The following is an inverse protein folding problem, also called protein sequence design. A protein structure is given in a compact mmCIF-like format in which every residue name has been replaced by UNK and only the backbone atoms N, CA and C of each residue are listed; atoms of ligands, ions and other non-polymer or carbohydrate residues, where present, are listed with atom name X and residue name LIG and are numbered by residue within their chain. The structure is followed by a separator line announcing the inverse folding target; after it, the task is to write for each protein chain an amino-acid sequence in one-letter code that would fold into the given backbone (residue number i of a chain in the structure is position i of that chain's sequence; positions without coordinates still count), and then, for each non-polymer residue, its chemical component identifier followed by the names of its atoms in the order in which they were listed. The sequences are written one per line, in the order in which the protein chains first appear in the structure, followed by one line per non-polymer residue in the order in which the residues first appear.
data_IF_916679295865
#
_entry.id   IF_916679295865
#
_cell.length_a   1.000
_cell.length_b   1.000
_cell.length_c   1.000
_cell.angle_alpha   90.00
_cell.angle_beta   90.00
_cell.angle_gamma   90.00
#
_symmetry.space_group_name_H-M   'P 1'
#
loop_
_entity.id
_entity.type
_entity.pdbx_description
1 polymer ?
#
# COMPACT_ATOMS: atom_id res chain seq x y z
N UNK A 1 -15.06 -22.08 -25.69
CA UNK A 1 -14.93 -21.84 -27.32
C UNK A 1 -13.79 -21.65 -27.58
N UNK A 2 -13.44 -22.19 -28.50
CA UNK A 2 -11.98 -22.01 -29.85
C UNK A 2 -12.66 -21.96 -31.15
N UNK A 3 -12.53 -20.27 -31.24
CA UNK A 3 -13.18 -19.96 -32.30
C UNK A 3 -11.80 -19.20 -33.28
N UNK A 4 -11.41 -19.65 -34.51
CA UNK A 4 -10.39 -19.29 -34.98
C UNK A 4 -10.31 -18.09 -35.55
N UNK A 5 -9.60 -16.76 -35.27
CA UNK A 5 -9.47 -16.18 -34.98
C UNK A 5 -9.46 -14.90 -36.53
N UNK A 6 -9.37 -15.94 -37.30
CA UNK A 6 -8.56 -15.55 -39.00
C UNK A 6 -7.51 -14.58 -39.17
N UNK A 7 -6.38 -14.60 -37.78
CA UNK A 7 -5.15 -13.77 -38.11
C UNK A 7 -4.12 -14.55 -38.34
N UNK A 8 -3.57 -14.76 -39.48
CA UNK A 8 -1.95 -15.17 -39.83
C UNK A 8 -0.78 -14.99 -38.70
N UNK A 9 -0.97 -14.82 -37.89
CA UNK A 9 -0.52 -14.39 -36.34
C UNK A 9 -0.91 -14.46 -35.23
N UNK A 10 -0.44 -15.06 -34.29
CA UNK A 10 -1.21 -15.29 -32.72
C UNK A 10 -0.91 -14.06 -31.98
N UNK A 11 -1.43 -13.29 -31.19
CA UNK A 11 -1.75 -12.25 -30.50
C UNK A 11 -0.11 -12.37 -29.55
N UNK A 12 0.32 -10.76 -28.91
CA UNK A 12 1.77 -11.24 -28.10
C UNK A 12 0.76 -11.64 -26.68
N UNK A 13 1.99 -12.25 -25.50
CA UNK A 13 1.60 -12.51 -24.51
C UNK A 13 1.18 -11.02 -23.39
N UNK A 14 0.24 -11.11 -22.92
CA UNK A 14 0.65 -9.40 -21.85
C UNK A 14 1.65 -9.85 -21.02
N UNK A 15 2.66 -8.51 -20.84
CA UNK A 15 4.12 -8.91 -19.79
C UNK A 15 2.82 -8.14 -18.31
N UNK A 16 3.55 -9.12 -17.68
CA UNK A 16 3.62 -8.33 -16.25
C UNK A 16 4.36 -7.73 -15.31
N UNK A 17 4.93 -6.37 -15.21
CA UNK A 17 5.70 -5.79 -15.04
C UNK A 17 5.98 -5.53 -13.14
N UNK A 18 6.72 -5.94 -13.02
CA UNK A 18 7.25 -6.15 -11.86
C UNK A 18 8.12 -4.95 -11.46
N UNK A 19 8.21 -4.16 -11.91
CA UNK A 19 8.55 -2.97 -11.92
C UNK A 19 7.78 -1.62 -10.93
N UNK A 20 6.45 -2.33 -11.84
CA UNK A 20 4.71 -1.96 -11.92
C UNK A 20 4.28 -2.29 -10.81
N UNK A 21 4.65 -2.97 -9.70
CA UNK A 21 3.71 -3.99 -8.42
C UNK A 21 3.23 -5.35 -9.22
N UNK A 22 3.10 -5.28 -10.33
CA UNK A 22 2.58 -6.93 -11.18
C UNK A 22 3.86 -8.06 -11.16
N UNK A 23 3.24 -9.25 -11.30
CA UNK A 23 3.52 -10.42 -11.56
C UNK A 23 2.90 -11.51 -12.16
N UNK A 24 3.05 -12.90 -12.77
CA UNK A 24 2.46 -13.39 -13.54
C UNK A 24 1.82 -14.35 -12.93
N UNK A 25 0.77 -14.91 -12.46
CA UNK A 25 0.25 -15.38 -11.78
C UNK A 25 -0.07 -17.00 -12.52
N UNK A 26 -0.45 -16.50 -13.90
CA UNK A 26 -1.02 -17.36 -14.78
C UNK A 26 0.00 -17.13 -15.96
N UNK A 27 0.94 -17.75 -16.48
CA UNK A 27 1.67 -17.47 -17.78
C UNK A 27 0.74 -17.70 -19.24
N UNK A 28 0.66 -17.12 -20.26
CA UNK A 28 0.02 -17.35 -21.22
C UNK A 28 0.77 -18.68 -22.25
N UNK A 29 -0.35 -19.18 -22.98
CA UNK A 29 -0.93 -20.59 -23.72
C UNK A 29 -1.49 -20.10 -25.05
N UNK A 30 -1.23 -20.76 -25.92
CA UNK A 30 -1.71 -20.78 -27.27
C UNK A 30 -3.56 -20.46 -27.50
N UNK A 31 -3.98 -20.29 -26.09
CA UNK A 31 -5.58 -20.04 -25.90
C UNK A 31 -6.06 -19.23 -24.99
N UNK A 32 -4.52 -18.89 -24.01
CA UNK A 32 -4.92 -17.84 -23.01
C UNK A 32 -3.95 -17.21 -23.05
N UNK A 33 -4.29 -16.03 -22.47
CA UNK A 33 -3.21 -14.67 -22.48
C UNK A 33 -2.70 -14.86 -20.87
N UNK A 34 -1.58 -14.04 -20.79
CA UNK A 34 -1.07 -14.08 -19.01
C UNK A 34 -2.15 -13.36 -17.91
N UNK A 35 -2.13 -13.89 -16.94
CA UNK A 35 -2.82 -13.77 -16.09
C UNK A 35 -1.78 -12.87 -14.94
N UNK A 36 -2.66 -11.51 -14.70
CA UNK A 36 -1.31 -10.29 -13.78
C UNK A 36 -1.74 -10.62 -12.56
N UNK A 37 -1.20 -10.64 -11.25
CA UNK A 37 -1.56 -10.04 -9.54
C UNK A 37 -0.70 -8.89 -9.48
N UNK A 38 -1.38 -8.37 -8.47
CA UNK A 38 -0.59 -7.29 -7.73
C UNK A 38 0.39 -7.83 -6.39
N UNK A 39 1.69 -7.20 -6.64
CA UNK A 39 2.60 -7.95 -5.35
C UNK A 39 2.68 -6.90 -4.24
N UNK A 40 2.87 -7.87 -3.08
CA UNK A 40 2.69 -7.10 -1.38
C UNK A 40 3.17 -5.70 -1.21
N UNK A 41 2.28 -4.90 -0.95
CA UNK A 41 2.88 -3.41 -0.96
C UNK A 41 1.90 -2.58 -2.02
N UNK A 42 1.33 -3.12 -3.19
CA UNK A 42 1.16 -2.87 -4.02
C UNK A 42 -0.85 -2.91 -4.31
N UNK A 43 -1.69 -1.76 -4.55
CA UNK A 43 -2.96 -2.19 -4.74
C UNK A 43 -3.17 -1.67 -6.13
N UNK A 44 -4.35 -3.13 -6.89
CA UNK A 44 -4.62 -2.38 -8.18
C UNK A 44 -5.69 -1.70 -8.70
N UNK A 45 -5.28 -0.73 -9.18
CA UNK A 45 -5.47 0.32 -9.49
C UNK A 45 -6.91 0.08 -10.37
N UNK A 46 -6.46 -0.22 -11.71
CA UNK A 46 -7.08 -0.93 -13.17
C UNK A 46 -7.12 -2.04 -13.14
N UNK A 47 -8.37 -2.94 -13.38
CA UNK A 47 -8.53 -4.50 -13.96
C UNK A 47 -8.67 -3.98 -15.25
N UNK A 48 -8.31 -5.36 -15.49
CA UNK A 48 -8.67 -5.56 -17.09
C UNK A 48 -8.77 -7.25 -17.29
N UNK A 49 -9.31 -7.87 -17.95
CA UNK A 49 -9.83 -9.45 -18.54
C UNK A 49 -8.98 -10.11 -18.07
N UNK A 50 -7.34 -9.96 -18.25
CA UNK A 50 -6.68 -10.46 -17.41
C UNK A 50 -6.06 -10.40 -16.20
N UNK A 51 -6.43 -9.54 -15.24
CA UNK A 51 -6.21 -9.32 -13.71
C UNK A 51 -6.19 -8.07 -13.65
N UNK A 52 -5.20 -7.78 -12.88
CA UNK A 52 -4.78 -6.32 -12.84
C UNK A 52 -3.67 -5.54 -13.89
N UNK A 53 -4.15 -4.72 -13.87
CA UNK A 53 -3.00 -3.71 -15.76
C UNK A 53 -2.90 -2.79 -14.93
N UNK A 54 -2.73 -2.52 -14.28
CA UNK A 54 -2.09 -0.56 -13.37
C UNK A 54 -2.28 -1.31 -11.89
N UNK A 55 -1.06 -1.47 -10.99
CA UNK A 55 -0.57 -1.60 -9.63
C UNK A 55 -0.23 0.08 -9.42
N UNK A 56 -0.32 0.40 -8.06
CA UNK A 56 0.19 1.47 -7.66
C UNK A 56 0.62 1.39 -5.83
N UNK A 57 1.62 1.47 -5.98
CA UNK A 57 2.20 1.02 -4.13
C UNK A 57 1.22 1.76 -3.03
N UNK A 58 0.96 0.91 -1.86
CA UNK A 58 0.62 1.76 -0.58
C UNK A 58 0.86 2.96 -0.41
N UNK A 59 -0.11 3.59 -0.46
CA UNK A 59 0.49 4.77 0.98
C UNK A 59 0.93 4.62 1.83
N UNK A 60 1.91 5.00 2.07
CA UNK A 60 2.50 4.80 3.10
C UNK A 60 2.28 6.16 4.07
N UNK A 61 2.15 6.14 5.40
CA UNK A 61 1.11 7.30 6.56
C UNK A 61 2.81 8.20 6.96
N UNK A 62 2.07 9.10 7.22
CA UNK A 62 3.35 10.37 7.77
C UNK A 62 3.47 10.37 8.90
N UNK A 63 4.65 10.92 9.46
CA UNK A 63 4.69 11.20 10.88
C UNK A 63 3.42 12.04 11.29
N UNK A 64 2.36 12.10 12.49
CA UNK A 64 1.24 12.48 12.45
C UNK A 64 0.36 11.84 12.31
N UNK A 65 0.47 10.33 11.72
CA UNK A 65 -0.53 9.84 11.09
C UNK A 65 -0.45 8.37 11.97
N UNK A 66 -1.29 7.41 11.70
CA UNK A 66 -1.36 6.36 11.99
C UNK A 66 -2.35 5.49 10.67
N UNK A 67 -1.66 3.99 10.57
CA UNK A 67 -2.84 3.14 9.61
C UNK A 67 -3.93 3.28 10.59
N UNK A 68 -4.93 3.44 9.81
CA UNK A 68 -6.39 2.90 10.12
C UNK A 68 -6.92 2.11 9.68
N UNK A 69 -7.04 1.62 8.40
CA UNK A 69 -6.81 0.05 7.57
C UNK A 69 -6.02 0.37 6.73
N UNK A 70 -5.00 -1.24 6.78
CA UNK A 70 -4.10 -1.72 5.75
C UNK A 70 -4.21 -1.94 4.43
N UNK A 71 -3.63 -1.63 3.49
CA UNK A 71 -4.01 -1.58 1.80
C UNK A 71 -3.97 -3.18 1.82
N UNK A 72 -4.78 -3.12 0.78
CA UNK A 72 -4.95 -4.61 0.43
C UNK A 72 -4.41 -4.92 -1.03
N UNK A 73 -4.44 -5.87 -2.20
CA UNK A 73 -4.43 -6.13 -3.21
C UNK A 73 -5.42 -5.14 -4.41
N UNK A 74 -6.21 -4.75 -3.27
CA UNK A 74 -7.46 -3.74 -4.28
C UNK A 74 -8.10 -1.85 -3.90
N UNK A 75 -7.66 -2.32 -2.61
CA UNK A 75 -7.85 -0.84 -1.93
C UNK A 75 -6.17 -0.68 -1.30
N UNK A 76 -6.34 1.20 -1.41
CA UNK A 76 -4.83 1.50 -0.59
C UNK A 76 -4.89 1.88 0.92
N UNK A 77 -3.91 1.82 1.62
CA UNK A 77 -4.37 1.95 2.67
C UNK A 77 -4.70 3.37 3.04
N UNK A 78 -5.74 3.41 3.85
CA UNK A 78 -6.00 4.95 4.48
C UNK A 78 -5.06 5.13 6.21
N UNK A 79 -4.72 6.52 6.36
CA UNK A 79 -4.31 6.96 7.05
C UNK A 79 -5.16 8.11 7.82
N UNK A 80 -4.81 8.52 9.07
CA UNK A 80 -5.89 8.95 10.34
C UNK A 80 -4.72 9.85 10.81
N UNK A 81 -5.32 10.98 11.14
CA UNK A 81 -4.59 11.49 12.02
C UNK A 81 -4.33 11.18 13.55
N UNK A 82 -3.39 11.11 14.46
CA UNK A 82 -3.20 11.43 15.92
C UNK A 82 -3.91 12.62 16.30
N UNK A 83 -5.07 12.11 17.20
CA UNK A 83 -5.70 12.60 18.44
C UNK A 83 -4.49 13.69 19.20
N UNK A 84 -5.30 14.87 19.79
CA UNK A 84 -4.14 15.62 20.98
C UNK A 84 -4.21 14.52 21.93
N UNK A 85 -2.57 13.99 23.02
CA UNK A 85 -2.46 13.73 23.45
C UNK A 85 -1.35 12.20 23.09
N UNK A 86 -1.63 12.22 21.50
CA UNK A 86 -1.13 11.00 20.64
C UNK A 86 -0.02 11.68 20.02
N UNK A 87 0.76 10.68 19.42
CA UNK A 87 1.74 10.74 18.79
C UNK A 87 2.47 10.02 17.77
N UNK A 88 3.04 9.41 16.16
CA UNK A 88 3.37 8.65 15.89
C UNK A 88 4.43 9.12 14.69
N UNK A 89 5.69 8.96 15.42
CA UNK A 89 7.12 9.15 14.45
C UNK A 89 7.17 8.11 13.37
N UNK A 90 6.71 7.61 12.92
CA UNK A 90 6.59 6.65 11.84
C UNK A 90 5.47 6.12 10.93
N UNK A 91 4.57 6.54 11.15
CA UNK A 91 3.04 6.93 10.50
C UNK A 91 2.51 5.19 10.94
N UNK A 92 2.79 4.51 11.64
CA UNK A 92 2.06 3.23 12.05
C UNK A 92 1.06 3.52 13.05
N UNK A 93 1.41 3.84 14.31
CA UNK A 93 0.52 3.90 15.83
C UNK A 93 1.16 5.02 16.39
N UNK A 94 -0.58 5.61 16.22
CA UNK A 94 -0.36 6.71 17.51
C UNK A 94 -0.44 6.02 18.95
N UNK A 95 0.52 6.38 19.25
CA UNK A 95 1.30 6.21 20.92
C UNK A 95 0.69 7.46 22.10
N UNK A 96 0.64 7.21 22.90
CA UNK A 96 0.02 8.01 24.18
C UNK A 96 1.28 9.00 24.30
N UNK A 97 1.41 10.50 24.70
CA UNK A 97 2.47 11.12 25.16
C UNK A 97 3.17 10.98 26.57
N UNK A 98 4.02 10.59 26.49
CA UNK A 98 5.32 10.31 27.77
C UNK A 98 4.22 11.18 28.91
N UNK A 99 3.87 10.85 29.98
CA UNK A 99 3.67 11.99 31.45
C UNK A 99 4.80 11.96 31.89
N UNK A 100 5.80 13.08 32.10
CA UNK A 100 6.41 13.21 33.05
C UNK A 100 6.38 13.05 34.47
N UNK A 101 6.87 12.54 35.25
CA UNK A 101 7.25 12.16 36.73
C UNK A 101 7.30 13.38 37.54
N UNK A 102 6.80 13.50 38.81
CA UNK A 102 6.27 14.17 39.93
C UNK A 102 7.59 15.24 39.58
N UNK A 103 9.33 15.08 39.87
CA UNK A 103 10.15 15.05 39.66
C UNK A 103 11.05 15.72 38.31
N UNK A 104 10.14 15.75 37.54
CA UNK A 104 10.79 15.73 36.14
C UNK A 104 9.97 17.58 35.37
N UNK A 105 10.46 18.21 34.74
CA UNK A 105 9.83 19.26 33.83
C UNK A 105 9.78 18.89 32.62
N UNK A 106 8.84 19.34 31.76
CA UNK A 106 8.54 19.09 30.76
C UNK A 106 9.31 20.06 29.69
N UNK A 107 10.65 19.35 28.94
CA UNK A 107 11.00 20.25 28.87
C UNK A 107 11.02 20.39 27.15
N UNK A 108 10.26 19.90 25.95
CA UNK A 108 9.72 20.13 25.28
C UNK A 108 7.95 19.08 25.19
N UNK A 109 7.14 20.31 24.67
CA UNK A 109 5.47 19.61 24.60
C UNK A 109 5.64 18.42 23.03
N UNK A 110 4.77 17.80 23.56
CA UNK A 110 4.62 16.75 22.93
C UNK A 110 3.66 17.14 21.26
N UNK A 111 4.05 16.66 20.60
CA UNK A 111 3.31 16.99 19.49
C UNK A 111 2.55 15.94 18.37
N UNK A 112 1.78 15.66 17.40
CA UNK A 112 1.32 14.65 17.07
C UNK A 112 2.56 13.98 16.17
N UNK A 113 3.40 14.15 15.97
CA UNK A 113 4.79 13.66 15.43
C UNK A 113 6.10 13.31 15.93
N UNK A 114 5.61 13.88 17.75
CA UNK A 114 6.76 13.97 18.68
C UNK A 114 5.95 13.76 19.62
N UNK A 115 7.48 12.77 20.67
CA UNK A 115 6.98 12.59 22.34
C UNK A 115 6.95 14.31 22.40
N UNK A 116 6.50 14.22 24.02
CA UNK A 116 7.27 14.78 25.13
C UNK A 116 8.09 14.41 26.04
N UNK A 117 9.19 15.45 26.16
CA UNK A 117 10.80 15.35 26.69
C UNK A 117 10.49 15.71 27.90
N UNK A 118 11.04 14.75 28.94
CA UNK A 118 10.94 15.23 30.43
C UNK A 118 12.41 14.79 30.75
N UNK A 119 12.85 15.99 31.20
CA UNK A 119 14.21 16.77 32.45
C UNK A 119 14.04 16.54 33.61
#
# INVERSE_FOLDING_TARGET
MNQPSGLNKCFTCTSCDSGHGLFVLQGCSETTDTVCKVIDGYFCKDLDVTGCSVAQKHTTCVPGERIKEPGTSRADAQCELCQSGFFSEHGVNCNDWTTCSETQVKLKEGTESSDVVCG
#
